data_IF_915323110000
#
_entry.id   IF_915323110000
#
_cell.length_a   1.000
_cell.length_b   1.000
_cell.length_c   1.000
_cell.angle_alpha   90.00
_cell.angle_beta   90.00
_cell.angle_gamma   90.00
#
_symmetry.space_group_name_H-M   'P 1'
#
loop_
_entity.id
_entity.type
_entity.pdbx_description
1 polymer ?
#
# COMPACT_ATOMS: atom_id res chain seq x y z
N UNK A 1 -72.79 12.65 -57.80
CA UNK A 1 -71.86 11.75 -58.25
C UNK A 1 -70.65 12.05 -57.40
N UNK A 2 -69.57 11.09 -56.79
CA UNK A 2 -68.46 11.34 -55.61
C UNK A 2 -67.14 11.65 -56.09
N UNK A 3 -66.22 12.53 -55.45
CA UNK A 3 -65.01 12.57 -55.57
C UNK A 3 -64.47 11.23 -55.11
N UNK A 4 -64.13 10.64 -56.14
CA UNK A 4 -62.70 9.83 -55.49
C UNK A 4 -61.24 10.19 -54.97
N UNK A 5 -61.46 9.68 -53.91
CA UNK A 5 -60.27 10.22 -53.31
C UNK A 5 -58.69 9.04 -53.60
N UNK A 6 -57.89 10.31 -54.12
CA UNK A 6 -56.78 9.58 -55.16
C UNK A 6 -55.54 9.13 -53.47
N UNK A 7 -55.37 7.55 -53.62
CA UNK A 7 -54.48 7.38 -52.76
C UNK A 7 -53.01 7.34 -53.14
N UNK A 8 -52.01 8.65 -51.95
CA UNK A 8 -51.12 9.04 -52.64
C UNK A 8 -49.92 7.99 -52.12
N UNK A 9 -49.73 7.27 -53.35
CA UNK A 9 -48.32 5.92 -52.93
C UNK A 9 -47.36 7.08 -52.68
N UNK A 10 -46.88 7.15 -51.42
CA UNK A 10 -45.50 7.42 -51.18
C UNK A 10 -44.40 6.80 -52.05
N UNK A 11 -43.41 7.36 -52.55
CA UNK A 11 -42.62 6.34 -53.73
C UNK A 11 -41.54 5.85 -52.45
N UNK A 12 -41.72 4.39 -52.64
CA UNK A 12 -40.99 3.41 -51.94
C UNK A 12 -39.13 3.76 -51.81
N UNK A 13 -38.55 4.38 -52.51
CA UNK A 13 -37.46 4.98 -52.27
C UNK A 13 -37.23 5.55 -50.90
N UNK A 14 -38.07 6.58 -50.83
CA UNK A 14 -38.22 7.72 -50.00
C UNK A 14 -38.14 6.49 -48.32
N UNK A 15 -38.94 5.69 -47.86
CA UNK A 15 -39.11 4.56 -47.10
C UNK A 15 -37.89 3.92 -46.77
N UNK A 16 -37.23 3.56 -47.69
CA UNK A 16 -35.93 3.34 -47.73
C UNK A 16 -34.65 4.15 -46.82
N UNK A 17 -34.75 5.13 -47.32
CA UNK A 17 -33.90 5.92 -46.78
C UNK A 17 -34.13 6.46 -45.21
N UNK A 18 -35.43 6.48 -45.20
CA UNK A 18 -35.89 6.61 -43.57
C UNK A 18 -35.62 5.72 -42.63
N UNK A 19 -35.60 4.82 -43.09
CA UNK A 19 -35.45 2.73 -42.16
C UNK A 19 -33.85 3.16 -42.41
N UNK A 20 -33.09 3.35 -43.60
CA UNK A 20 -31.44 3.52 -42.97
C UNK A 20 -30.85 4.28 -41.81
N UNK A 21 -31.71 5.54 -42.32
CA UNK A 21 -31.49 6.96 -40.83
C UNK A 21 -31.75 6.05 -39.78
N UNK A 22 -32.71 5.20 -39.51
CA UNK A 22 -33.59 4.66 -38.45
C UNK A 22 -31.95 3.88 -37.76
N UNK A 23 -31.44 3.00 -38.79
CA UNK A 23 -30.97 2.44 -38.18
C UNK A 23 -29.16 3.11 -37.82
N UNK A 24 -28.66 4.22 -38.65
CA UNK A 24 -27.97 4.60 -38.41
C UNK A 24 -27.83 5.65 -37.09
N UNK A 25 -29.10 6.06 -36.74
CA UNK A 25 -29.30 6.85 -35.48
C UNK A 25 -29.22 5.75 -34.17
N UNK A 26 -29.96 4.41 -34.63
CA UNK A 26 -29.59 3.23 -33.49
C UNK A 26 -28.28 2.86 -33.05
N UNK A 27 -27.40 2.75 -34.37
CA UNK A 27 -25.76 3.09 -34.28
C UNK A 27 -25.28 3.81 -33.26
N UNK A 28 -25.51 5.15 -33.83
CA UNK A 28 -25.00 6.53 -32.63
C UNK A 28 -25.47 6.02 -31.50
N UNK A 29 -26.45 5.76 -31.23
CA UNK A 29 -27.15 5.45 -29.58
C UNK A 29 -25.82 4.47 -28.82
N UNK A 30 -25.61 3.37 -29.58
CA UNK A 30 -25.17 2.31 -29.05
C UNK A 30 -23.23 2.51 -29.20
N UNK A 31 -23.51 2.81 -29.87
CA UNK A 31 -21.76 3.92 -29.60
C UNK A 31 -21.22 4.74 -28.49
N UNK A 32 -22.71 5.78 -27.72
CA UNK A 32 -22.43 5.93 -27.19
C UNK A 32 -23.24 5.97 -26.10
N UNK A 33 -23.69 4.41 -25.90
CA UNK A 33 -23.42 3.59 -24.56
C UNK A 33 -22.09 3.00 -24.76
N UNK A 34 -21.49 2.73 -25.59
CA UNK A 34 -20.41 1.74 -25.50
C UNK A 34 -18.85 2.98 -24.79
N UNK A 35 -19.04 4.28 -25.65
CA UNK A 35 -18.20 5.21 -24.79
C UNK A 35 -18.51 5.86 -23.35
N UNK A 36 -19.58 5.82 -22.93
CA UNK A 36 -20.01 5.98 -21.46
C UNK A 36 -19.62 4.86 -20.49
N UNK A 37 -19.96 3.44 -20.93
CA UNK A 37 -19.41 2.23 -20.32
C UNK A 37 -17.82 2.06 -20.59
N UNK A 38 -17.26 2.74 -21.38
CA UNK A 38 -15.19 2.53 -21.29
C UNK A 38 -15.19 3.89 -20.94
N UNK A 39 -15.47 5.02 -20.58
CA UNK A 39 -15.30 6.02 -19.43
C UNK A 39 -15.44 5.36 -18.12
N UNK A 40 -16.67 5.19 -17.95
CA UNK A 40 -16.68 4.03 -16.28
C UNK A 40 -15.55 3.12 -15.90
N UNK A 41 -15.83 2.61 -17.23
CA UNK A 41 -14.44 0.99 -16.81
C UNK A 41 -12.64 1.99 -16.47
N UNK A 42 -12.55 3.01 -17.43
CA UNK A 42 -11.42 3.90 -17.23
C UNK A 42 -11.26 4.35 -16.06
N UNK A 43 -12.83 4.75 -15.24
CA UNK A 43 -12.78 5.84 -13.97
C UNK A 43 -12.29 4.59 -12.80
N UNK A 44 -12.85 3.73 -13.21
CA UNK A 44 -12.91 2.45 -12.15
C UNK A 44 -11.58 2.12 -11.88
N UNK A 45 -10.88 2.02 -13.56
CA UNK A 45 -9.09 1.21 -13.17
C UNK A 45 -8.55 2.46 -12.70
N UNK A 46 -8.77 3.47 -12.77
CA UNK A 46 -7.90 5.15 -12.49
C UNK A 46 -7.84 4.73 -10.50
N UNK A 47 -9.26 4.32 -10.23
CA UNK A 47 -9.60 4.60 -8.85
C UNK A 47 -9.23 3.12 -7.94
N UNK A 48 -8.87 1.58 -8.81
CA UNK A 48 -8.63 0.55 -8.39
C UNK A 48 -6.89 0.94 -8.16
N UNK A 49 -6.40 1.65 -9.27
CA UNK A 49 -4.64 1.64 -9.10
C UNK A 49 -4.84 3.18 -8.13
N UNK A 50 -5.27 3.41 -7.58
CA UNK A 50 -5.00 4.51 -6.57
C UNK A 50 -5.49 4.11 -5.32
N UNK A 51 -6.56 3.25 -5.23
CA UNK A 51 -6.26 2.48 -3.94
C UNK A 51 -5.63 0.68 -3.54
N UNK A 52 -4.74 0.63 -4.95
CA UNK A 52 -3.71 0.02 -4.82
C UNK A 52 -2.28 0.39 -4.17
N UNK A 53 -1.98 1.70 -5.02
CA UNK A 53 -1.23 2.48 -4.23
C UNK A 53 -1.09 3.30 -2.87
N UNK A 54 -2.58 3.28 -2.55
CA UNK A 54 -2.47 3.40 -0.94
C UNK A 54 -2.31 2.41 0.18
N UNK A 55 -3.08 1.29 -1.01
CA UNK A 55 -2.94 0.25 0.24
C UNK A 55 -1.69 -0.59 0.67
N UNK A 56 -0.19 -0.06 -0.49
CA UNK A 56 1.22 -0.62 -0.41
C UNK A 56 1.64 0.54 0.39
N UNK A 57 1.29 2.08 0.11
CA UNK A 57 1.91 2.78 1.03
C UNK A 57 1.44 2.98 2.50
N UNK A 58 0.46 2.55 3.03
CA UNK A 58 0.35 2.18 4.37
C UNK A 58 0.36 0.65 4.18
N UNK A 59 0.93 -0.27 4.33
CA UNK A 59 1.90 -1.26 4.82
C UNK A 59 3.00 -1.27 4.54
N UNK A 60 3.24 -0.18 3.82
CA UNK A 60 5.40 -0.06 4.16
C UNK A 60 5.28 0.37 4.99
N UNK A 61 4.09 1.64 5.24
CA UNK A 61 4.41 2.34 6.92
C UNK A 61 4.22 1.29 7.59
N UNK A 62 3.14 0.60 8.13
CA UNK A 62 3.33 -0.40 8.92
C UNK A 62 4.50 -1.37 9.30
N UNK A 63 5.04 -1.65 8.43
CA UNK A 63 6.16 -2.73 8.02
C UNK A 63 7.08 -2.07 8.92
N UNK A 64 7.67 -0.70 8.38
CA UNK A 64 8.53 0.09 8.59
C UNK A 64 8.33 0.41 10.32
N UNK A 65 7.41 0.48 10.61
CA UNK A 65 6.73 0.60 11.95
C UNK A 65 7.19 -0.36 13.29
N UNK A 66 6.88 -1.61 12.52
CA UNK A 66 7.45 -2.32 13.47
C UNK A 66 9.06 -2.67 13.00
N UNK A 67 9.52 -3.04 12.46
CA UNK A 67 10.96 -3.07 12.19
C UNK A 67 11.52 -2.04 13.30
N UNK A 68 10.82 -0.72 13.38
CA UNK A 68 11.72 0.37 14.11
C UNK A 68 11.65 -0.07 15.90
N UNK A 69 10.53 -0.56 15.68
CA UNK A 69 9.94 -1.24 17.11
C UNK A 69 10.66 -2.53 17.82
N UNK A 70 10.73 -3.51 16.77
CA UNK A 70 11.78 -4.50 16.74
C UNK A 70 13.37 -4.43 17.09
N UNK A 71 14.14 -3.11 16.06
CA UNK A 71 15.42 -2.63 16.39
C UNK A 71 15.80 -1.44 17.73
N UNK A 72 14.50 -1.12 18.38
CA UNK A 72 14.55 -0.55 19.81
C UNK A 72 14.67 -1.66 20.46
N UNK A 73 13.50 -2.99 20.59
CA UNK A 73 13.92 -3.60 21.54
C UNK A 73 14.81 -4.37 21.53
N UNK A 74 15.89 -4.76 20.44
CA UNK A 74 17.14 -5.39 20.06
C UNK A 74 18.29 -4.53 20.90
N UNK A 75 17.96 -3.15 20.54
CA UNK A 75 18.88 -2.07 21.06
C UNK A 75 19.16 -2.11 22.42
N UNK A 76 17.72 -2.42 23.23
CA UNK A 76 17.57 -2.58 24.40
C UNK A 76 18.29 -3.78 25.55
N UNK A 77 17.82 -4.87 24.75
CA UNK A 77 18.53 -6.17 24.81
C UNK A 77 19.92 -6.39 24.90
N UNK A 78 20.49 -6.28 23.88
CA UNK A 78 21.74 -5.66 23.65
C UNK A 78 22.64 -4.91 24.55
N UNK A 79 22.05 -4.02 24.90
CA UNK A 79 22.88 -2.81 25.78
C UNK A 79 23.07 -3.50 27.60
N UNK A 80 21.57 -4.21 27.60
CA UNK A 80 21.54 -5.06 28.93
C UNK A 80 22.47 -5.85 29.01
N UNK A 81 23.02 -7.30 27.67
CA UNK A 81 23.95 -7.73 27.23
C UNK A 81 25.19 -7.32 27.54
N UNK A 82 25.82 -6.31 27.28
CA UNK A 82 26.89 -5.84 26.64
C UNK A 82 27.14 -4.97 28.38
N UNK A 83 26.39 -4.59 29.01
CA UNK A 83 26.50 -4.03 30.76
C UNK A 83 26.86 -5.66 31.68
N UNK A 84 25.92 -6.60 31.50
CA UNK A 84 26.23 -7.68 32.06
C UNK A 84 27.74 -8.76 31.71
N UNK A 85 28.25 -8.58 30.66
CA UNK A 85 29.60 -8.79 30.10
C UNK A 85 30.97 -7.60 30.98
N UNK A 86 30.43 -6.39 30.45
CA UNK A 86 31.18 -5.98 31.05
C UNK A 86 31.24 -5.89 33.03
N UNK A 87 30.32 -6.17 33.29
CA UNK A 87 30.43 -6.28 34.95
C UNK A 87 31.21 -7.53 34.80
N UNK A 88 31.02 -9.06 35.09
CA UNK A 88 31.49 -10.07 34.57
C UNK A 88 32.63 -9.63 34.39
N UNK A 89 33.48 -9.14 33.26
CA UNK A 89 34.71 -8.88 32.93
C UNK A 89 35.97 -8.22 34.13
N UNK A 90 34.70 -7.13 34.57
CA UNK A 90 35.32 -5.98 35.67
C UNK A 90 35.77 -7.23 37.15
N UNK A 91 34.52 -7.66 37.71
CA UNK A 91 34.74 -8.57 38.50
C UNK A 91 35.66 -9.49 38.32
N UNK A 92 36.15 -10.20 37.32
CA UNK A 92 37.49 -10.69 36.82
C UNK A 92 38.37 -10.49 36.91
N UNK A 93 38.80 -8.81 36.62
CA UNK A 93 39.95 -8.41 36.70
C UNK A 93 40.32 -8.20 38.29
N UNK A 94 39.26 -7.49 38.65
CA UNK A 94 39.40 -6.73 40.34
C UNK A 94 39.92 -8.05 40.99
N UNK A 95 39.16 -9.70 40.69
CA UNK A 95 40.04 -10.84 41.68
C UNK A 95 41.16 -10.79 41.56
N UNK A 96 41.72 -10.56 39.92
CA UNK A 96 42.83 -11.07 39.75
C UNK A 96 43.72 -10.08 39.81
N UNK A 97 43.66 -8.49 40.13
CA UNK A 97 44.35 -7.36 40.86
C UNK A 97 44.25 -7.73 42.67
N UNK A 98 43.35 -8.01 43.29
CA UNK A 98 43.11 -8.62 44.29
C UNK A 98 43.85 -9.83 44.74
N UNK A 99 44.54 -10.80 43.99
CA UNK A 99 45.06 -11.55 44.01
C UNK A 99 46.49 -11.63 43.65
N UNK A 100 47.04 -10.63 42.79
CA UNK A 100 48.48 -9.75 42.45
C UNK A 100 48.77 -8.84 43.94
N UNK A 101 48.03 -8.36 44.97
CA UNK A 101 48.40 -7.43 45.68
C UNK A 101 48.53 -8.22 46.69
N UNK A 102 47.54 -9.16 47.14
CA UNK A 102 47.92 -10.38 48.23
C UNK A 102 49.14 -10.54 47.79
N UNK A 103 49.70 -11.37 47.04
CA UNK A 103 51.17 -11.56 46.28
C UNK A 103 52.46 -10.91 47.45
N UNK A 104 52.05 -9.15 47.13
CA UNK A 104 52.55 -8.03 47.53
C UNK A 104 52.40 -7.85 49.48
N UNK A 105 51.62 -8.36 49.68
CA UNK A 105 51.38 -8.42 51.06
C UNK A 105 50.47 -7.46 51.27
N UNK A 106 49.53 -6.39 50.04
CA UNK A 106 48.64 -5.33 50.32
C UNK A 106 47.23 -5.86 49.88
N UNK A 107 46.58 -4.83 49.88
CA UNK A 107 44.41 -5.54 49.71
C UNK A 107 44.20 -3.97 49.16
N UNK A 108 43.03 -4.43 48.66
CA UNK A 108 42.45 -3.36 48.35
C UNK A 108 41.55 -2.80 49.17
N UNK A 109 41.05 -0.87 49.29
CA UNK A 109 40.80 -0.60 50.21
C UNK A 109 39.10 -1.14 50.35
N UNK A 110 38.27 -1.29 50.70
CA UNK A 110 36.98 -1.63 50.89
C UNK A 110 36.50 -0.68 52.19
N UNK A 111 35.38 -0.16 51.59
CA UNK A 111 34.52 1.21 52.80
C UNK A 111 33.63 0.17 53.47
N UNK A 112 33.48 -0.16 54.52
CA UNK A 112 32.81 -0.73 55.32
C UNK A 112 31.18 0.45 55.72
N UNK A 113 30.56 0.17 55.61
CA UNK A 113 29.25 0.72 56.23
C UNK A 113 29.02 -0.04 57.34
#
# INVERSE_FOLDING_TARGET
MAPGKRARSRPIPVLQQILKEEELLAKVEDYKKLVQRWEQERQQALQRVQQEQRSLVASWRQLRHGLAEELRLASKELVLVRRAALCSLLQQEQLQHQQELAQLGWAFYTERL
#
